data_IF_985529573287
#
_entry.id   IF_985529573287
#
_cell.length_a   1.000
_cell.length_b   1.000
_cell.length_c   1.000
_cell.angle_alpha   90.00
_cell.angle_beta   90.00
_cell.angle_gamma   90.00
#
_symmetry.space_group_name_H-M   'P 1'
#
loop_
_entity.id
_entity.type
_entity.pdbx_description
1 polymer ?
#
# COMPACT_ATOMS: atom_id res chain seq x y z
N UNK A 1 21.22 -16.31 -2.10
CA UNK A 1 20.04 -15.52 -1.54
C UNK A 1 20.02 -15.00 -0.10
N UNK A 2 20.33 -13.79 -0.08
CA UNK A 2 20.08 -13.37 1.14
C UNK A 2 18.98 -13.92 2.08
N UNK A 3 19.35 -13.90 2.81
CA UNK A 3 18.21 -15.07 4.13
C UNK A 3 17.92 -13.45 4.96
N UNK A 4 18.71 -12.76 5.14
CA UNK A 4 18.31 -11.31 6.17
C UNK A 4 17.02 -10.90 5.56
N UNK A 5 17.02 -10.27 3.90
CA UNK A 5 16.04 -9.71 3.35
C UNK A 5 15.00 -10.34 3.74
N UNK A 6 14.83 -11.34 3.47
CA UNK A 6 13.47 -12.57 3.88
C UNK A 6 12.94 -12.35 5.43
N UNK A 7 14.22 -13.01 6.33
CA UNK A 7 13.38 -12.67 7.61
C UNK A 7 13.09 -11.50 8.48
N UNK A 8 13.62 -10.11 7.44
CA UNK A 8 12.65 -8.69 7.73
C UNK A 8 11.44 -8.40 7.47
N UNK A 9 11.11 -9.41 6.24
CA UNK A 9 9.79 -9.22 5.45
C UNK A 9 9.32 -9.92 6.46
N UNK A 10 9.31 -11.41 7.03
CA UNK A 10 8.43 -11.91 7.84
C UNK A 10 7.98 -10.95 9.07
N UNK A 11 9.65 -10.66 9.46
CA UNK A 11 8.79 -9.40 10.99
C UNK A 11 7.66 -8.29 10.36
N UNK A 12 7.93 -8.11 9.44
CA UNK A 12 6.66 -6.93 9.03
C UNK A 12 5.15 -7.53 9.13
N UNK A 13 5.51 -9.23 8.15
CA UNK A 13 4.38 -9.86 7.80
C UNK A 13 3.00 -9.26 8.86
N UNK A 14 2.57 -9.44 9.67
CA UNK A 14 1.23 -9.32 10.59
C UNK A 14 1.04 -7.58 10.20
N UNK A 15 1.65 -6.35 10.49
CA UNK A 15 1.29 -5.56 10.03
C UNK A 15 0.99 -5.21 8.60
N UNK A 16 1.47 -5.82 8.09
CA UNK A 16 0.97 -5.68 6.48
C UNK A 16 -0.08 -6.49 6.06
N UNK A 17 -0.49 -7.97 6.87
CA UNK A 17 -1.82 -8.43 7.02
C UNK A 17 -2.88 -7.69 7.21
N UNK A 18 -2.52 -6.86 8.42
CA UNK A 18 -3.48 -6.06 8.90
C UNK A 18 -3.98 -4.93 8.10
N UNK A 19 -2.79 -4.02 7.56
CA UNK A 19 -3.01 -3.33 6.09
C UNK A 19 -3.75 -3.59 5.34
N UNK A 20 -3.40 -5.13 4.37
CA UNK A 20 -4.49 -5.72 3.99
C UNK A 20 -6.09 -5.65 4.31
N UNK A 21 -6.21 -6.09 5.29
CA UNK A 21 -7.34 -6.53 5.65
C UNK A 21 -8.53 -5.17 5.93
N UNK A 22 -7.53 -4.29 6.61
CA UNK A 22 -7.83 -2.97 6.72
C UNK A 22 -8.40 -2.82 5.21
N UNK A 23 -7.56 -2.72 4.45
CA UNK A 23 -8.19 -1.63 2.97
C UNK A 23 -9.46 -3.04 2.21
N UNK A 24 -8.96 -4.10 2.27
CA UNK A 24 -10.14 -4.90 2.15
C UNK A 24 -11.65 -4.82 2.41
N UNK A 25 -11.72 -4.75 3.91
CA UNK A 25 -12.54 -4.17 4.83
C UNK A 25 -13.43 -3.13 4.25
N UNK A 26 -12.71 -1.72 4.05
CA UNK A 26 -13.63 -0.66 3.22
C UNK A 26 -12.76 -0.25 2.29
N UNK A 27 -13.35 -0.86 1.14
CA UNK A 27 -13.23 -0.82 -0.13
C UNK A 27 -13.78 0.20 -0.51
N UNK A 28 -13.05 1.07 -1.64
CA UNK A 28 -13.47 2.52 -2.28
C UNK A 28 -13.20 2.48 -3.79
N UNK A 29 -14.57 2.71 -4.93
CA UNK A 29 -14.50 2.39 -5.47
C UNK A 29 -13.57 3.81 -6.74
N UNK A 30 -12.81 3.53 -7.97
CA UNK A 30 -12.32 4.30 -8.68
C UNK A 30 -13.01 6.56 -8.70
N UNK A 31 -11.64 6.87 -8.26
CA UNK A 31 -11.86 8.29 -7.65
C UNK A 31 -12.53 8.29 -6.42
N UNK A 32 -13.12 8.18 -5.52
CA UNK A 32 -13.37 7.91 -4.53
C UNK A 32 -12.96 7.41 -3.39
N UNK A 33 -11.83 6.77 -3.51
CA UNK A 33 -10.52 6.17 -2.56
C UNK A 33 -9.60 7.57 -1.55
N UNK A 34 -10.30 8.05 -0.75
CA UNK A 34 -10.63 9.27 0.29
C UNK A 34 -9.66 8.79 1.51
N UNK A 35 -10.23 7.32 1.84
CA UNK A 35 -9.31 7.07 3.21
C UNK A 35 -8.39 6.04 3.16
N UNK A 36 -8.59 5.37 1.63
CA UNK A 36 -6.95 4.14 1.44
C UNK A 36 -6.14 5.44 0.50
N UNK A 37 -6.21 6.56 0.08
CA UNK A 37 -5.17 7.55 -0.03
C UNK A 37 -4.57 8.58 0.43
N UNK A 38 -5.10 8.71 2.06
CA UNK A 38 -4.83 9.61 3.20
C UNK A 38 -4.01 8.20 4.61
N UNK A 39 -4.38 7.06 4.40
CA UNK A 39 -3.95 6.00 5.04
C UNK A 39 -2.49 5.66 4.61
N UNK A 40 -2.55 5.21 2.91
CA UNK A 40 -0.94 5.01 2.13
C UNK A 40 -0.56 6.70 2.63
N UNK A 41 -0.53 7.82 2.47
CA UNK A 41 0.13 8.82 2.40
C UNK A 41 0.64 8.83 3.81
N UNK A 42 -0.08 8.88 5.15
CA UNK A 42 0.11 8.56 6.48
C UNK A 42 1.03 7.58 6.74
N UNK A 43 1.15 6.58 6.66
CA UNK A 43 2.59 5.36 6.39
C UNK A 43 3.15 5.94 5.73
N UNK A 44 3.34 6.42 4.19
CA UNK A 44 4.38 6.85 4.02
C UNK A 44 5.57 7.75 4.32
N UNK A 45 4.46 8.99 5.33
CA UNK A 45 4.99 9.84 6.16
C UNK A 45 5.52 9.13 6.97
N UNK A 46 5.05 8.50 7.99
CA UNK A 46 5.61 7.90 9.32
C UNK A 46 7.11 7.01 8.91
N UNK A 47 7.38 5.91 7.58
CA UNK A 47 8.42 5.51 7.41
C UNK A 47 9.59 7.02 6.92
N UNK A 48 9.47 8.47 7.26
CA UNK A 48 10.33 9.16 6.45
C UNK A 48 10.74 8.75 5.42
N UNK A 49 9.55 8.85 4.33
CA UNK A 49 9.22 9.04 2.57
C UNK A 49 8.77 10.50 2.87
N UNK A 50 9.41 11.35 1.69
CA UNK A 50 9.05 12.45 1.38
C UNK A 50 7.44 12.03 0.54
N UNK A 51 6.26 12.76 0.76
CA UNK A 51 5.12 12.61 -0.22
C UNK A 51 4.45 13.76 -0.55
N UNK A 52 4.14 13.53 -1.84
CA UNK A 52 2.93 14.39 -2.15
C UNK A 52 2.03 13.68 -2.84
N UNK A 53 1.07 14.73 -1.92
CA UNK A 53 -0.52 14.28 -2.22
C UNK A 53 -1.56 14.67 -3.18
N UNK A 54 -2.16 14.19 -3.87
CA UNK A 54 -3.72 14.96 -4.22
C UNK A 54 -3.01 14.86 -5.93
N UNK A 55 -2.14 14.17 -6.10
CA UNK A 55 -1.46 13.96 -7.65
C UNK A 55 -2.67 13.16 -8.47
N UNK A 56 -3.00 14.41 -9.50
CA UNK A 56 -4.39 14.02 -9.90
C UNK A 56 -5.84 13.45 -9.23
N UNK A 57 -5.87 14.45 -7.85
CA UNK A 57 -6.81 14.25 -7.21
C UNK A 57 -6.82 13.26 -5.71
N UNK A 58 -6.68 11.85 -5.73
CA UNK A 58 -6.52 11.24 -5.16
C UNK A 58 -4.91 10.48 -4.98
N UNK A 59 -4.56 10.66 -6.09
CA UNK A 59 -2.79 9.92 -6.23
C UNK A 59 -1.89 10.27 -5.19
N UNK A 60 -1.10 9.13 -4.39
CA UNK A 60 -0.20 9.57 -3.54
C UNK A 60 1.36 9.30 -4.44
N UNK A 61 2.25 10.07 -4.42
CA UNK A 61 3.80 9.70 -4.58
C UNK A 61 4.72 9.45 -3.91
N UNK A 62 5.29 8.71 -3.24
CA UNK A 62 6.24 8.28 -2.30
C UNK A 62 7.43 8.94 -3.14
N UNK A 63 8.18 9.23 -2.61
CA UNK A 63 9.94 9.73 -3.21
C UNK A 63 11.51 9.07 -2.08
N UNK A 64 11.66 8.67 -2.10
CA UNK A 64 12.51 8.15 -1.80
C UNK A 64 14.43 8.56 -1.96
N UNK A 65 14.98 8.91 -1.23
CA UNK A 65 16.43 8.96 -2.00
C UNK A 65 17.37 7.73 -1.08
N UNK A 66 18.28 7.28 -2.04
CA UNK A 66 19.52 6.69 -1.64
C UNK A 66 20.57 7.22 -0.82
N UNK A 67 20.99 6.54 -0.19
CA UNK A 67 22.34 7.66 0.56
C UNK A 67 23.61 7.27 -0.32
N UNK A 68 23.76 6.64 -1.23
CA UNK A 68 24.80 6.34 -1.89
C UNK A 68 24.66 7.81 -2.71
N UNK A 69 25.86 8.11 -3.35
CA UNK A 69 26.17 8.79 -4.90
C UNK A 69 25.38 8.11 -6.20
N UNK A 70 24.82 8.75 -6.32
CA UNK A 70 23.72 8.42 -7.60
C UNK A 70 22.91 9.09 -8.29
N UNK A 71 22.32 8.96 -9.78
CA UNK A 71 21.28 9.98 -10.25
C UNK A 71 20.36 8.49 -10.73
N UNK A 72 20.64 7.16 -10.19
CA UNK A 72 19.47 6.01 -11.09
C UNK A 72 18.44 6.37 -10.29
N UNK A 73 17.10 6.12 -11.13
CA UNK A 73 15.65 6.06 -10.27
C UNK A 73 15.11 4.97 -11.06
N UNK A 74 13.85 4.42 -10.24
CA UNK A 74 13.25 3.04 -10.64
C UNK A 74 11.75 3.85 -9.91
N UNK A 75 10.79 3.68 -10.45
CA UNK A 75 9.33 4.02 -10.34
C UNK A 75 8.91 2.90 -9.76
N UNK A 76 7.80 2.58 -8.74
CA UNK A 76 6.84 1.23 -8.49
C UNK A 76 6.08 1.81 -8.40
N UNK A 77 4.84 1.03 -8.83
CA UNK A 77 3.06 1.33 -8.97
C UNK A 77 2.42 0.73 -8.27
N UNK A 78 1.14 0.54 -7.65
CA UNK A 78 0.47 -0.18 -7.53
C UNK A 78 -1.03 0.68 -7.17
N UNK A 79 -1.92 0.06 -7.78
CA UNK A 79 -3.40 0.52 -8.04
C UNK A 79 -4.85 0.42 -6.63
N UNK A 80 -5.53 1.40 -5.62
CA UNK A 80 -5.68 0.89 -5.21
C UNK A 80 -7.36 0.87 -4.75
N UNK A 81 -8.00 1.24 -6.34
CA UNK A 81 -9.44 1.09 -6.13
C UNK A 81 -10.28 -0.12 -6.15
N UNK A 82 -11.13 -0.32 -5.68
CA UNK A 82 -12.02 -1.08 -5.66
C UNK A 82 -13.51 -1.45 -6.57
N UNK A 83 -14.38 -2.33 -6.88
CA UNK A 83 -15.29 -2.86 -7.92
C UNK A 83 -16.21 -2.94 -7.06
N UNK A 84 -17.08 -2.37 -8.33
CA UNK A 84 -19.15 -2.58 -7.68
C UNK A 84 -19.60 -3.79 -7.67
N UNK A 85 -19.27 -4.64 -7.21
CA UNK A 85 -18.95 -5.81 -7.06
C UNK A 85 -19.83 -6.63 -5.66
N UNK A 86 -20.30 -7.56 -5.18
CA UNK A 86 -21.24 -7.64 -3.98
C UNK A 86 -20.08 -8.78 -3.55
N UNK A 87 -19.45 -8.75 -2.76
CA UNK A 87 -18.66 -9.83 -1.75
C UNK A 87 -19.15 -10.95 -1.61
N UNK A 88 -18.95 -12.00 -1.87
CA UNK A 88 -19.33 -13.94 -1.24
C UNK A 88 -18.58 -14.23 -0.30
N UNK A 89 -17.54 -13.72 -0.02
CA UNK A 89 -16.46 -14.59 0.70
C UNK A 89 -16.99 -14.74 1.93
N UNK A 90 -16.73 -15.76 3.21
CA UNK A 90 -16.78 -16.07 3.99
C UNK A 90 -15.94 -15.10 5.27
N UNK A 91 -14.63 -14.21 4.95
CA UNK A 91 -13.37 -14.63 5.75
C UNK A 91 -13.70 -13.37 6.57
N UNK A 92 -12.97 -13.26 7.61
CA UNK A 92 -12.85 -11.99 8.84
C UNK A 92 -13.06 -10.86 8.36
N UNK A 93 -12.45 -10.37 7.19
CA UNK A 93 -12.26 -9.54 7.01
C UNK A 93 -13.23 -8.85 5.04
N UNK A 94 -14.22 -9.42 5.09
CA UNK A 94 -14.92 -9.35 4.36
C UNK A 94 -15.45 -7.59 4.08
N UNK A 95 -15.75 -7.29 2.97
CA UNK A 95 -15.98 -5.66 2.77
C UNK A 95 -17.31 -5.27 3.61
N UNK A 96 -17.63 -4.37 4.38
CA UNK A 96 -17.93 -3.69 5.21
C UNK A 96 -19.05 -2.91 4.55
N UNK A 97 -18.55 -2.47 2.89
CA UNK A 97 -19.14 -1.37 2.48
C UNK A 97 -20.64 -2.16 1.15
N UNK A 98 -21.87 -2.52 1.40
CA UNK A 98 -22.36 -3.58 0.83
C UNK A 98 -22.27 -2.67 -0.62
N UNK A 99 -21.92 -4.17 -1.62
CA UNK A 99 -22.45 -3.50 -3.06
C UNK A 99 -20.83 -3.66 -3.59
N UNK A 100 -19.75 -3.23 -2.79
CA UNK A 100 -18.28 -2.64 -2.83
C UNK A 100 -17.08 -3.60 -2.52
N UNK A 101 -16.08 -4.32 -3.40
CA UNK A 101 -15.20 -5.08 -3.10
C UNK A 101 -14.16 -4.90 -3.93
N UNK A 102 -12.69 -4.99 -2.96
CA UNK A 102 -11.43 -5.68 -3.52
C UNK A 102 -11.80 -6.74 -4.58
N UNK A 103 -12.13 -7.23 -5.38
CA UNK A 103 -12.38 -8.18 -6.48
C UNK A 103 -10.75 -8.46 -7.65
N UNK A 104 -10.37 -7.25 -7.35
CA UNK A 104 -8.75 -7.25 -8.14
C UNK A 104 -7.32 -7.40 -7.72
N UNK A 105 -7.76 -7.48 -6.19
CA UNK A 105 -6.37 -7.33 -5.39
C UNK A 105 -5.62 -5.89 -5.21
N UNK A 106 -6.32 -4.91 -5.19
CA UNK A 106 -5.99 -3.82 -5.18
C UNK A 106 -5.21 -3.31 -4.10
N UNK A 107 -5.98 -4.40 -3.54
CA UNK A 107 -5.51 -3.66 -1.51
C UNK A 107 -4.68 -5.02 -1.35
N UNK A 108 -3.90 -5.60 -2.14
CA UNK A 108 -2.75 -6.32 -2.18
C UNK A 108 -1.36 -6.12 -2.84
N UNK A 109 -1.94 -5.57 -4.00
CA UNK A 109 -0.85 -4.37 -4.60
C UNK A 109 -0.36 -3.16 -3.72
N UNK A 110 -1.67 -2.41 -3.19
CA UNK A 110 -1.28 -1.27 -2.43
C UNK A 110 -0.59 -1.62 -0.97
N UNK A 111 -0.75 -3.27 -0.78
CA UNK A 111 -0.24 -3.79 0.63
C UNK A 111 1.43 -3.58 0.46
N UNK A 112 1.60 -4.81 -1.09
CA UNK A 112 3.12 -4.95 -0.91
C UNK A 112 3.95 -4.10 -1.24
N UNK A 113 3.60 -2.66 -1.86
CA UNK A 113 4.47 -1.81 -2.63
C UNK A 113 4.40 -1.06 -1.15
N UNK A 114 3.81 -0.82 0.14
CA UNK A 114 4.21 -0.02 1.14
C UNK A 114 4.95 -0.80 1.70
N UNK A 115 4.75 -2.63 1.83
CA UNK A 115 5.91 -3.61 2.64
C UNK A 115 7.30 -3.20 1.96
N UNK A 116 7.30 -3.01 0.26
CA UNK A 116 8.68 -2.31 -0.06
C UNK A 116 9.21 -0.71 0.32
N UNK A 117 8.28 0.15 0.56
CA UNK A 117 8.35 1.27 1.03
C UNK A 117 9.06 1.08 2.06
N UNK A 118 8.23 0.43 3.11
CA UNK A 118 8.81 0.60 4.27
C UNK A 118 10.30 -0.01 4.67
N UNK A 119 10.55 -1.26 4.25
CA UNK A 119 11.72 -1.49 3.85
C UNK A 119 12.80 -1.09 3.63
N UNK A 120 12.69 -0.15 1.81
CA UNK A 120 13.91 0.61 1.29
C UNK A 120 13.73 1.64 2.41
N UNK A 121 13.02 2.00 2.90
CA UNK A 121 13.27 3.59 3.84
C UNK A 121 14.00 3.06 4.96
N UNK A 122 14.21 1.80 5.43
CA UNK A 122 15.01 1.45 7.03
C UNK A 122 16.18 0.58 6.17
N UNK A 123 16.40 0.59 4.91
CA UNK A 123 17.69 0.55 4.22
C UNK A 123 18.14 0.91 2.98
N UNK A 124 18.36 2.66 3.42
CA UNK A 124 18.95 3.50 2.06
C UNK A 124 20.29 3.65 1.60
N UNK A 125 20.80 2.29 2.38
CA UNK A 125 22.39 2.24 1.94
C UNK A 125 22.36 2.13 0.10
#
# INVERSE_FOLDING_TARGET
MDNSLLSRLHAMQNELTFIRQDIHAHPETAMNEVRTSAMVAAKLKQWGITVTEEVGNLGVVGTLKSNTSGNRSIGLRADMDALKIIEKNDLSFVSTISGIMHACGHDGHTTMLLGAAKYLAENRD
#
